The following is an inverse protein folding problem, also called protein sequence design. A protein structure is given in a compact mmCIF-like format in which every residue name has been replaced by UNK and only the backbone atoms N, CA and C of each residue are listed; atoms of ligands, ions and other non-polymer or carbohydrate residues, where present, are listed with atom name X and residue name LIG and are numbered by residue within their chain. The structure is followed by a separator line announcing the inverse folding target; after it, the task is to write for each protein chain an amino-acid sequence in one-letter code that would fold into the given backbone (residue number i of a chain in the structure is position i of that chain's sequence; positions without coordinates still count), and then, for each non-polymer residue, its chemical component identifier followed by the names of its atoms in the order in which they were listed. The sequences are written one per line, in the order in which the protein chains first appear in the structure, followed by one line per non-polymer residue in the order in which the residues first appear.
data_IF_320814766540
#
_entry.id   IF_320814766540
#
_cell.length_a   1.000
_cell.length_b   1.000
_cell.length_c   1.000
_cell.angle_alpha   90.00
_cell.angle_beta   90.00
_cell.angle_gamma   90.00
#
_symmetry.space_group_name_H-M   'P 1'
#
loop_
_entity.id
_entity.type
_entity.pdbx_description
1 polymer ?
#
# COMPACT_ATOMS: atom_id res chain seq x y z
N UNK A 1 -79.86 -2.38 33.82
CA UNK A 1 -80.65 -1.81 32.71
C UNK A 1 -80.03 -2.46 31.54
N UNK A 2 -80.27 -4.16 31.38
CA UNK A 2 -80.77 -3.85 29.86
C UNK A 2 -79.74 -3.43 28.59
N UNK A 3 -78.96 -4.59 28.19
CA UNK A 3 -79.34 -5.69 27.49
C UNK A 3 -79.54 -4.88 25.83
N UNK A 4 -79.02 -5.63 24.87
CA UNK A 4 -79.59 -5.80 23.51
C UNK A 4 -78.14 -5.81 22.34
N UNK A 5 -77.96 -6.80 21.98
CA UNK A 5 -77.87 -7.78 20.94
C UNK A 5 -77.56 -7.11 19.58
N UNK A 6 -76.61 -7.79 18.55
CA UNK A 6 -76.40 -8.63 17.68
C UNK A 6 -76.72 -8.21 16.41
N UNK A 7 -76.33 -8.40 15.45
CA UNK A 7 -75.89 -9.07 14.07
C UNK A 7 -76.90 -8.33 12.80
N UNK A 8 -76.86 -8.15 11.79
CA UNK A 8 -76.96 -8.91 10.84
C UNK A 8 -76.39 -8.64 9.55
N UNK A 9 -75.99 -8.78 8.24
CA UNK A 9 -75.07 -9.03 7.08
C UNK A 9 -76.29 -8.36 6.25
N UNK A 10 -76.00 -7.37 5.39
CA UNK A 10 -76.30 -7.40 3.71
C UNK A 10 -75.32 -6.79 2.76
N UNK A 11 -74.52 -7.99 2.36
CA UNK A 11 -73.67 -7.56 1.18
C UNK A 11 -75.10 -6.94 0.02
N UNK A 12 -73.97 -5.62 -0.78
CA UNK A 12 -74.11 -5.56 -2.12
C UNK A 12 -72.73 -5.73 -2.95
N UNK A 13 -72.77 -6.58 -4.09
CA UNK A 13 -71.57 -6.29 -4.70
C UNK A 13 -71.83 -5.26 -6.34
N UNK A 14 -70.68 -5.64 -6.42
CA UNK A 14 -70.20 -4.99 -8.10
C UNK A 14 -70.23 -3.07 -8.03
N UNK A 15 -69.10 -2.51 -8.50
CA UNK A 15 -68.77 -2.44 -10.07
C UNK A 15 -66.96 -2.48 -9.57
N UNK A 16 -66.43 -3.18 -10.45
CA UNK A 16 -65.02 -2.59 -10.63
C UNK A 16 -64.64 -1.43 -11.69
N UNK A 17 -63.95 -0.78 -11.10
CA UNK A 17 -63.32 0.07 -12.05
C UNK A 17 -61.75 0.65 -11.76
N UNK A 18 -60.86 -0.93 -12.01
CA UNK A 18 -59.41 -0.94 -12.38
C UNK A 18 -59.18 0.31 -13.13
N UNK A 19 -58.07 1.20 -12.73
CA UNK A 19 -57.69 1.86 -13.70
C UNK A 19 -56.37 1.69 -13.77
N UNK A 20 -55.95 0.83 -15.23
CA UNK A 20 -54.97 0.15 -15.43
C UNK A 20 -54.39 1.90 -16.05
N UNK A 21 -53.63 2.37 -15.19
CA UNK A 21 -52.69 3.42 -16.19
C UNK A 21 -51.41 2.60 -16.71
N UNK A 22 -51.49 2.50 -18.10
CA UNK A 22 -50.83 1.77 -18.89
C UNK A 22 -49.59 2.84 -19.28
N UNK A 23 -48.59 2.43 -18.09
CA UNK A 23 -46.78 3.05 -17.71
C UNK A 23 -46.27 1.99 -18.97
N UNK A 24 -45.94 2.64 -20.42
CA UNK A 24 -44.89 2.19 -21.19
C UNK A 24 -43.99 2.86 -20.55
N UNK A 25 -43.22 2.31 -20.14
CA UNK A 25 -41.73 2.11 -19.35
C UNK A 25 -41.10 1.56 -21.17
N UNK A 26 -40.54 2.72 -21.41
CA UNK A 26 -39.57 2.28 -22.54
C UNK A 26 -38.35 2.10 -22.33
N UNK A 27 -37.94 0.88 -22.82
CA UNK A 27 -36.64 -0.04 -22.53
C UNK A 27 -35.73 0.41 -22.70
N UNK A 28 -34.86 1.19 -21.68
CA UNK A 28 -33.87 1.77 -21.99
C UNK A 28 -32.77 0.68 -22.06
N UNK A 29 -32.00 1.01 -22.69
CA UNK A 29 -30.85 -0.31 -22.49
C UNK A 29 -29.97 -0.63 -21.42
N UNK A 30 -30.48 -1.71 -20.76
CA UNK A 30 -30.14 -2.71 -20.13
C UNK A 30 -28.76 -2.83 -20.57
N UNK A 31 -27.62 -2.30 -20.96
CA UNK A 31 -26.45 -2.70 -21.62
C UNK A 31 -25.59 -1.24 -21.72
N UNK A 32 -24.50 -1.55 -20.31
CA UNK A 32 -23.06 -0.33 -20.45
C UNK A 32 -22.80 -0.90 -19.07
N UNK A 33 -23.35 -0.87 -17.99
CA UNK A 33 -22.88 -1.20 -16.19
C UNK A 33 -22.40 -2.38 -16.22
N UNK A 34 -22.41 -3.52 -16.81
CA UNK A 34 -21.91 -5.10 -16.76
C UNK A 34 -20.68 -4.99 -17.67
N UNK A 35 -19.61 -4.00 -18.04
CA UNK A 35 -18.58 -4.34 -18.73
C UNK A 35 -17.39 -3.66 -17.88
N UNK A 36 -17.57 -2.94 -17.13
CA UNK A 36 -16.60 -1.56 -16.04
C UNK A 36 -16.06 -2.53 -14.56
N UNK A 37 -16.49 -3.59 -14.54
CA UNK A 37 -16.23 -4.19 -13.32
C UNK A 37 -15.08 -5.13 -13.32
N UNK A 38 -14.90 -5.60 -14.60
CA UNK A 38 -13.67 -6.54 -14.50
C UNK A 38 -12.71 -6.11 -15.22
N UNK A 39 -12.06 -4.81 -14.79
CA UNK A 39 -11.29 -3.90 -15.12
C UNK A 39 -10.56 -3.34 -13.76
N UNK A 40 -11.42 -2.70 -13.44
CA UNK A 40 -10.86 -2.61 -11.71
C UNK A 40 -10.27 -3.35 -11.20
N UNK A 41 -10.81 -4.63 -10.98
CA UNK A 41 -9.87 -5.83 -10.47
C UNK A 41 -8.43 -6.20 -10.61
N UNK A 42 -8.46 -5.69 -11.89
CA UNK A 42 -6.71 -6.30 -12.14
C UNK A 42 -6.01 -5.07 -12.18
N UNK A 43 -6.41 -3.70 -11.94
CA UNK A 43 -5.46 -2.71 -11.71
C UNK A 43 -4.96 -2.48 -10.36
N UNK A 44 -5.94 -2.49 -9.36
CA UNK A 44 -5.94 -2.56 -7.99
C UNK A 44 -5.00 -3.27 -7.29
N UNK A 45 -4.13 -4.68 -8.41
CA UNK A 45 -3.68 -5.52 -7.89
C UNK A 45 -1.83 -5.16 -8.49
N UNK A 46 -1.79 -4.17 -8.80
CA UNK A 46 -0.50 -3.54 -8.90
C UNK A 46 -0.26 -2.51 -8.27
N UNK A 47 -0.31 -2.21 -6.69
CA UNK A 47 0.29 -0.95 -5.98
C UNK A 47 0.35 -1.51 -4.60
N UNK A 48 0.84 -2.96 -4.74
CA UNK A 48 0.81 -2.93 -3.24
C UNK A 48 2.52 -3.16 -2.20
N UNK A 49 1.91 -2.63 -1.27
CA UNK A 49 3.29 -2.49 -0.18
C UNK A 49 4.04 -3.06 0.04
N UNK A 50 5.07 -3.33 0.00
CA UNK A 50 6.24 -4.52 0.64
C UNK A 50 5.80 -4.88 2.12
N UNK A 51 5.82 -6.26 2.47
CA UNK A 51 5.21 -6.83 3.93
C UNK A 51 6.61 -6.64 4.66
N UNK A 52 7.60 -6.13 4.24
CA UNK A 52 8.81 -5.75 5.27
C UNK A 52 9.56 -4.85 4.54
N UNK A 53 9.76 -3.60 5.37
CA UNK A 53 10.46 -2.71 4.91
C UNK A 53 11.91 -2.97 3.93
N UNK A 54 12.12 -2.26 2.92
CA UNK A 54 13.21 -2.23 1.85
C UNK A 54 13.31 -3.62 1.72
N UNK A 55 12.44 -4.64 1.26
CA UNK A 55 11.82 -5.73 0.62
C UNK A 55 13.19 -6.15 -0.24
N UNK A 56 13.72 -7.42 -0.07
CA UNK A 56 15.28 -8.29 -0.65
C UNK A 56 14.31 -10.06 -0.72
N UNK A 57 14.17 -10.20 -2.11
CA UNK A 57 13.88 -11.19 -2.19
C UNK A 57 15.35 -12.05 -2.29
N UNK A 58 15.62 -13.36 -1.18
CA UNK A 58 16.43 -14.29 -1.23
C UNK A 58 15.87 -15.09 -2.03
N UNK A 59 14.69 -15.72 -2.29
CA UNK A 59 14.61 -17.39 -3.27
C UNK A 59 13.17 -16.66 -4.29
N UNK A 60 13.52 -16.68 -5.19
CA UNK A 60 12.87 -16.32 -6.51
C UNK A 60 12.18 -17.08 -6.72
N UNK A 61 10.62 -16.75 -7.39
CA UNK A 61 9.36 -17.55 -7.83
C UNK A 61 9.85 -19.00 -9.10
N UNK A 62 9.32 -19.98 -8.18
CA UNK A 62 10.09 -20.77 -9.46
C UNK A 62 9.01 -22.01 -9.89
N UNK A 63 7.89 -21.56 -10.59
CA UNK A 63 6.91 -22.35 -10.48
C UNK A 63 6.77 -23.71 -11.19
N UNK A 64 5.71 -24.45 -10.31
CA UNK A 64 5.82 -25.98 -10.37
C UNK A 64 4.74 -26.00 -11.74
N UNK A 65 5.15 -27.40 -12.66
CA UNK A 65 4.23 -27.73 -13.67
C UNK A 65 3.02 -28.16 -13.25
N UNK A 66 2.59 -28.92 -11.97
CA UNK A 66 1.77 -28.99 -11.03
C UNK A 66 2.21 -28.73 -9.57
N UNK A 67 0.95 -28.03 -8.87
CA UNK A 67 0.89 -27.82 -7.35
C UNK A 67 1.76 -28.64 -6.40
N UNK A 68 1.59 -30.48 -6.87
CA UNK A 68 2.56 -31.02 -5.96
C UNK A 68 3.93 -31.67 -6.01
N UNK A 69 4.42 -30.94 -7.45
CA UNK A 69 5.81 -31.22 -7.67
C UNK A 69 7.17 -30.44 -7.59
N UNK A 70 8.46 -30.58 -7.43
CA UNK A 70 9.21 -29.66 -7.17
C UNK A 70 9.29 -28.18 -7.39
N UNK A 71 9.34 -27.25 -6.90
CA UNK A 71 9.42 -25.90 -7.36
C UNK A 71 8.82 -25.12 -6.09
N UNK A 72 8.81 -23.41 -6.35
CA UNK A 72 9.15 -22.82 -5.60
C UNK A 72 7.00 -21.49 -6.05
N UNK A 73 6.48 -22.06 -4.91
CA UNK A 73 5.40 -21.06 -5.65
C UNK A 73 5.10 -19.48 -4.90
N UNK A 74 6.13 -19.06 -4.49
CA UNK A 74 5.80 -17.67 -3.57
C UNK A 74 7.41 -17.41 -3.69
N UNK A 75 7.41 -16.37 -3.03
CA UNK A 75 8.77 -15.83 -2.86
C UNK A 75 9.07 -15.98 -1.85
N UNK A 76 10.56 -15.99 -1.21
CA UNK A 76 11.50 -15.64 -0.09
C UNK A 76 11.40 -14.46 0.34
N UNK A 77 11.70 -13.35 1.17
CA UNK A 77 11.88 -12.13 1.57
C UNK A 77 12.67 -11.95 2.59
N UNK A 78 13.51 -11.46 3.00
CA UNK A 78 14.58 -11.80 4.20
C UNK A 78 14.17 -10.84 4.93
N UNK A 79 13.74 -11.44 5.99
CA UNK A 79 13.26 -10.91 6.90
C UNK A 79 13.56 -11.27 8.30
N UNK A 80 13.96 -11.23 9.66
CA UNK A 80 14.38 -11.31 10.65
C UNK A 80 13.63 -12.19 12.00
N UNK A 81 13.77 -12.81 12.55
CA UNK A 81 12.95 -13.36 13.55
C UNK A 81 12.27 -12.12 14.61
N UNK A 82 11.25 -12.51 14.55
CA UNK A 82 10.11 -11.33 15.26
C UNK A 82 10.13 -10.15 14.43
N UNK A 83 9.98 -10.08 13.44
CA UNK A 83 10.37 -8.55 12.74
C UNK A 83 8.75 -8.51 12.30
N UNK A 84 7.77 -7.36 12.26
CA UNK A 84 7.03 -7.08 12.17
C UNK A 84 6.22 -7.48 10.45
N UNK A 85 5.17 -7.95 10.13
CA UNK A 85 4.95 -8.22 8.92
C UNK A 85 3.62 -7.37 8.84
N UNK A 86 3.44 -6.50 7.67
CA UNK A 86 2.72 -5.48 7.03
C UNK A 86 1.52 -6.30 6.07
N UNK A 87 0.13 -5.81 6.25
CA UNK A 87 -0.45 -5.93 5.21
C UNK A 87 -0.35 -5.00 4.00
N UNK A 88 -0.33 -5.85 2.50
CA UNK A 88 0.68 -5.16 1.29
C UNK A 88 -0.73 -4.65 0.64
N UNK A 89 -2.64 -4.09 0.82
CA UNK A 89 -3.43 -3.30 0.75
C UNK A 89 -4.06 -3.17 1.57
N UNK A 90 -5.13 -2.53 1.90
CA UNK A 90 -6.68 -3.15 2.63
C UNK A 90 -7.47 -4.10 1.96
N UNK A 91 -7.74 -5.06 2.97
CA UNK A 91 -8.38 -6.30 2.66
C UNK A 91 -8.77 -7.01 3.98
N UNK A 92 -9.26 -8.26 4.13
CA UNK A 92 -9.47 -8.83 4.62
C UNK A 92 -8.96 -10.10 4.96
N UNK A 93 -8.99 -10.42 6.50
CA UNK A 93 -8.21 -11.44 6.64
C UNK A 93 -9.11 -12.86 6.63
N UNK A 94 -8.17 -13.50 5.31
CA UNK A 94 -8.53 -14.96 5.50
C UNK A 94 -8.47 -16.36 6.40
N UNK A 95 -7.39 -16.13 6.91
CA UNK A 95 -6.80 -16.72 7.59
C UNK A 95 -5.79 -16.45 8.55
N UNK A 96 -5.77 -16.84 9.62
CA UNK A 96 -4.72 -16.82 10.94
C UNK A 96 -4.79 -18.01 11.89
N UNK A 97 -3.75 -18.85 11.90
CA UNK A 97 -3.41 -20.41 12.34
C UNK A 97 -2.79 -21.13 12.05
N UNK A 98 -2.48 -22.40 12.40
CA UNK A 98 -1.07 -23.07 11.62
C UNK A 98 -1.28 -23.91 10.57
N UNK A 99 -0.63 -23.91 9.70
CA UNK A 99 -0.94 -24.66 8.76
C UNK A 99 0.45 -25.84 8.79
N UNK A 100 0.28 -27.29 8.71
CA UNK A 100 0.98 -27.96 9.11
C UNK A 100 2.34 -28.01 9.90
N UNK A 101 1.63 -27.04 11.39
CA UNK A 101 2.36 -27.10 12.32
C UNK A 101 3.08 -25.18 12.60
N UNK A 102 3.21 -24.90 11.07
CA UNK A 102 3.97 -23.80 10.99
C UNK A 102 2.37 -22.69 11.30
N UNK A 103 3.17 -21.54 11.59
CA UNK A 103 2.18 -19.95 11.98
C UNK A 103 1.97 -19.16 10.39
N UNK A 104 0.58 -19.23 9.72
CA UNK A 104 0.42 -18.45 8.43
C UNK A 104 -0.49 -17.82 8.66
N UNK A 105 -0.52 -16.73 7.93
CA UNK A 105 -1.66 -15.38 8.08
C UNK A 105 -1.60 -15.88 6.25
N UNK A 106 -3.01 -15.53 6.01
CA UNK A 106 -3.58 -14.93 4.72
C UNK A 106 -4.54 -13.82 4.56
N UNK A 107 -4.65 -13.19 3.76
CA UNK A 107 -5.29 -12.08 3.75
C UNK A 107 -5.96 -12.16 2.30
N UNK A 108 -7.02 -11.09 2.37
CA UNK A 108 -7.76 -10.90 0.52
C UNK A 108 -8.28 -9.51 0.50
N UNK A 109 -7.08 -9.40 -0.80
CA UNK A 109 -6.40 -7.75 -1.29
C UNK A 109 -6.82 -7.94 -2.33
N UNK A 110 -8.05 -7.03 -3.22
CA UNK A 110 -8.28 -6.34 -4.70
C UNK A 110 -8.05 -7.95 -5.06
N UNK A 111 -9.36 -8.97 -5.20
CA UNK A 111 -9.33 -10.37 -5.63
C UNK A 111 -8.24 -11.38 -5.38
N UNK A 112 -7.01 -11.06 -5.09
CA UNK A 112 -5.73 -12.04 -4.19
C UNK A 112 -5.77 -12.51 -3.11
N UNK A 113 -6.02 -14.05 -2.67
CA UNK A 113 -5.36 -14.10 -1.70
C UNK A 113 -3.99 -13.93 -1.60
N UNK A 114 -3.01 -13.58 -0.49
CA UNK A 114 -1.89 -13.53 -0.30
C UNK A 114 -1.27 -13.99 1.26
N UNK A 115 -0.43 -15.02 0.94
CA UNK A 115 -0.31 -15.63 2.20
C UNK A 115 1.17 -15.18 2.71
N UNK A 116 1.27 -15.52 4.38
CA UNK A 116 2.82 -15.43 4.76
C UNK A 116 3.14 -16.28 5.42
N UNK A 117 4.45 -16.95 5.61
CA UNK A 117 4.78 -18.02 6.38
C UNK A 117 6.10 -17.88 6.77
N UNK A 118 6.75 -17.79 8.10
CA UNK A 118 6.04 -18.09 9.53
C UNK A 118 5.86 -16.86 9.85
N UNK A 119 4.33 -16.96 9.95
CA UNK A 119 4.00 -15.57 11.09
C UNK A 119 3.17 -15.62 11.99
N UNK A 120 3.62 -15.35 12.84
CA UNK A 120 2.54 -15.36 14.46
C UNK A 120 2.00 -13.99 14.23
N UNK A 121 0.20 -14.29 14.20
CA UNK A 121 -0.27 -13.54 13.64
C UNK A 121 -0.88 -12.44 15.00
N UNK A 122 -1.11 -11.25 15.02
CA UNK A 122 -1.91 -10.21 15.83
C UNK A 122 -3.46 -9.46 15.52
N UNK A 123 -3.70 -10.51 14.14
CA UNK A 123 -5.22 -10.35 13.87
C UNK A 123 -6.00 -11.74 13.71
N UNK A 124 -7.27 -12.06 13.55
CA UNK A 124 -7.87 -12.88 12.81
C UNK A 124 -8.66 -13.31 12.06
N UNK A 125 -9.07 -14.00 11.53
CA UNK A 125 -9.72 -14.46 10.47
C UNK A 125 -10.95 -13.75 10.35
N UNK A 126 -11.26 -12.85 9.35
CA UNK A 126 -12.92 -11.97 9.56
C UNK A 126 -12.07 -10.41 9.78
N UNK A 127 -10.96 -10.37 10.40
CA UNK A 127 -10.67 -8.93 10.22
C UNK A 127 -10.51 -7.98 9.24
N UNK A 128 -11.15 -7.26 9.32
CA UNK A 128 -10.48 -5.76 8.28
C UNK A 128 -9.50 -5.25 8.35
N UNK A 129 -8.27 -5.39 7.60
CA UNK A 129 -7.13 -4.55 7.98
C UNK A 129 -6.52 -3.36 6.86
N UNK A 130 -5.73 -2.71 7.35
CA UNK A 130 -5.41 -1.45 6.33
C UNK A 130 -4.26 -1.66 5.60
N UNK A 131 -4.27 -1.09 4.55
CA UNK A 131 -2.65 -1.27 3.74
C UNK A 131 -1.51 -0.79 4.91
N UNK A 132 -0.30 -1.68 4.99
CA UNK A 132 0.58 -0.92 6.19
C UNK A 132 0.98 -1.64 7.55
N UNK A 133 -0.90 -2.18 7.87
CA UNK A 133 -0.63 -2.65 9.11
C UNK A 133 -0.20 -3.49 9.57
N UNK A 134 0.10 -3.47 10.60
CA UNK A 134 0.64 -5.16 11.33
C UNK A 134 -0.46 -5.97 11.39
N UNK A 135 -0.01 -7.53 10.90
CA UNK A 135 -0.67 -8.74 10.96
C UNK A 135 -0.57 -9.73 11.65
N UNK A 136 0.90 -9.24 12.13
CA UNK A 136 1.91 -10.46 12.77
C UNK A 136 3.46 -10.02 12.66
N UNK A 137 4.40 -10.74 13.27
CA UNK A 137 5.52 -11.35 13.49
C UNK A 137 6.37 -12.29 13.33
N UNK A 138 7.09 -12.57 12.31
CA UNK A 138 8.09 -13.53 12.04
C UNK A 138 8.51 -14.33 12.79
N UNK A 139 7.66 -15.89 13.24
CA UNK A 139 7.84 -16.67 13.89
C UNK A 139 8.84 -17.89 14.39
N UNK A 140 9.29 -18.07 12.89
CA UNK A 140 10.54 -18.89 13.00
C UNK A 140 11.53 -18.84 11.78
N UNK A 141 12.51 -18.98 12.15
CA UNK A 141 13.51 -19.34 10.27
C UNK A 141 13.80 -20.37 9.93
N UNK A 142 13.04 -21.61 10.19
CA UNK A 142 12.95 -22.81 9.95
C UNK A 142 12.79 -23.36 8.56
N UNK A 143 13.39 -22.37 7.66
CA UNK A 143 13.57 -22.84 6.46
C UNK A 143 14.95 -22.02 5.66
N UNK A 144 15.27 -20.89 6.49
CA UNK A 144 16.12 -19.69 5.72
C UNK A 144 17.27 -19.55 6.70
N UNK A 145 18.13 -19.81 6.91
CA UNK A 145 19.42 -20.04 8.20
C UNK A 145 19.64 -18.29 8.50
N UNK A 146 19.02 -16.98 8.60
CA UNK A 146 19.22 -16.06 8.62
C UNK A 146 17.41 -15.45 8.86
N UNK A 147 16.57 -16.20 8.52
CA UNK A 147 15.25 -15.74 8.73
C UNK A 147 14.14 -15.77 7.14
N UNK A 148 13.38 -15.68 6.88
CA UNK A 148 13.10 -15.03 5.55
C UNK A 148 11.15 -15.80 6.11
N UNK A 149 10.77 -14.31 5.39
CA UNK A 149 9.03 -15.07 5.05
C UNK A 149 8.80 -15.32 3.56
N UNK A 150 8.21 -16.36 3.50
CA UNK A 150 7.60 -16.86 2.38
C UNK A 150 6.09 -16.35 1.85
N UNK A 151 6.39 -15.83 0.95
CA UNK A 151 4.96 -15.05 0.64
C UNK A 151 4.29 -15.56 -1.13
N UNK A 152 3.23 -16.07 -0.70
CA UNK A 152 2.11 -16.38 -1.88
C UNK A 152 1.17 -15.62 -2.52
N UNK A 153 1.18 -16.02 -3.31
CA UNK A 153 0.10 -15.12 -4.25
C UNK A 153 -0.96 -15.85 -5.33
N UNK A 154 -2.13 -15.97 -5.48
CA UNK A 154 -3.11 -16.60 -6.13
C UNK A 154 -4.60 -15.63 -6.27
N UNK A 155 -5.13 -16.00 -7.45
CA UNK A 155 -6.49 -15.13 -7.98
C UNK A 155 -7.13 -15.72 -7.24
N UNK A 156 -8.73 -15.56 -6.79
CA UNK A 156 -9.96 -16.04 -5.91
C UNK A 156 -10.70 -16.21 -6.51
N UNK A 157 -10.87 -16.20 -7.48
CA UNK A 157 -12.05 -15.95 -9.06
C UNK A 157 -11.76 -17.38 -9.76
N UNK A 158 -10.46 -18.09 -9.67
CA UNK A 158 -9.88 -19.63 -9.98
C UNK A 158 -9.23 -20.56 -9.19
N UNK A 159 -9.06 -21.66 -9.76
CA UNK A 159 -8.69 -22.87 -9.52
C UNK A 159 -7.57 -22.15 -9.20
N UNK A 160 -6.64 -22.87 -7.82
CA UNK A 160 -5.46 -22.16 -7.20
C UNK A 160 -4.41 -22.27 -7.62
N UNK A 161 -4.22 -21.31 -8.72
CA UNK A 161 -2.49 -21.24 -9.43
C UNK A 161 -1.97 -19.77 -9.16
N UNK A 162 -0.51 -20.31 -8.30
CA UNK A 162 -0.30 -19.06 -7.92
C UNK A 162 0.71 -18.32 -8.91
N UNK A 163 0.78 -17.15 -8.60
CA UNK A 163 1.67 -16.11 -9.16
C UNK A 163 2.83 -15.47 -8.91
N UNK A 164 3.82 -14.70 -9.39
CA UNK A 164 4.57 -14.30 -9.18
C UNK A 164 4.82 -13.09 -8.48
N UNK A 165 4.87 -13.69 -6.94
CA UNK A 165 4.41 -12.10 -5.89
C UNK A 165 5.35 -10.83 -6.14
N UNK A 166 6.78 -11.39 -6.32
CA UNK A 166 7.57 -10.15 -6.89
C UNK A 166 6.58 -8.94 -7.57
N UNK A 167 5.86 -9.38 -8.98
CA UNK A 167 5.30 -8.38 -9.58
C UNK A 167 4.58 -7.57 -8.98
N UNK A 168 3.95 -8.35 -7.75
CA UNK A 168 2.85 -7.13 -7.15
C UNK A 168 3.18 -6.30 -6.35
N UNK A 169 4.24 -6.37 -5.71
CA UNK A 169 5.22 -5.71 -4.63
C UNK A 169 6.49 -4.69 -5.48
N UNK A 170 6.87 -5.22 -6.48
CA UNK A 170 7.56 -4.28 -7.64
C UNK A 170 7.14 -3.92 -8.53
N UNK A 171 6.15 -2.91 -8.41
CA UNK A 171 5.56 -2.34 -9.76
C UNK A 171 6.01 -1.01 -10.54
N UNK A 172 6.67 -1.71 -11.76
CA UNK A 172 6.50 -0.45 -12.98
C UNK A 172 4.98 -0.58 -13.06
N UNK A 173 4.44 -0.27 -12.40
CA UNK A 173 2.83 -0.27 -13.11
C UNK A 173 2.26 1.15 -12.73
N UNK A 174 1.75 1.92 -13.99
CA UNK A 174 1.04 3.31 -14.27
C UNK A 174 -0.58 3.00 -13.74
N UNK A 175 -0.56 3.72 -12.96
CA UNK A 175 -2.21 4.15 -12.60
C UNK A 175 -2.26 5.83 -12.77
N UNK A 176 -2.89 6.01 -13.89
CA UNK A 176 -3.79 7.69 -14.10
C UNK A 176 -4.62 7.79 -13.07
N UNK A 177 -4.22 9.00 -12.20
CA UNK A 177 -5.09 9.49 -11.04
C UNK A 177 -6.18 10.52 -12.09
N UNK A 178 -7.28 10.25 -11.85
CA UNK A 178 -8.44 11.05 -12.00
C UNK A 178 -7.78 12.62 -12.08
N UNK A 179 -8.41 13.12 -13.08
CA UNK A 179 -7.72 14.21 -13.01
C UNK A 179 -7.54 15.39 -12.55
N UNK A 180 -9.09 15.50 -11.18
CA UNK A 180 -9.52 16.43 -10.39
C UNK A 180 -8.75 16.63 -9.42
N UNK A 181 -7.69 17.19 -9.30
CA UNK A 181 -6.87 18.26 -8.14
C UNK A 181 -5.00 18.24 -8.45
N UNK A 182 -4.65 17.72 -9.49
CA UNK A 182 -3.03 18.43 -10.05
C UNK A 182 -3.54 19.91 -10.26
N UNK A 183 -2.50 20.23 -9.84
CA UNK A 183 -2.62 21.57 -10.11
C UNK A 183 -1.99 22.19 -11.49
N UNK A 184 -2.96 22.37 -12.40
CA UNK A 184 -2.60 23.16 -13.81
C UNK A 184 -1.27 23.49 -14.18
N UNK A 185 -0.52 23.45 -13.29
CA UNK A 185 0.70 24.32 -13.69
C UNK A 185 1.65 23.75 -12.30
N UNK A 186 3.37 23.35 -12.70
CA UNK A 186 3.83 23.35 -11.14
C UNK A 186 4.35 24.43 -10.47
N UNK A 187 4.25 24.18 -9.16
CA UNK A 187 4.59 25.38 -8.50
C UNK A 187 5.93 26.34 -8.93
N UNK A 188 6.25 27.39 -8.68
CA UNK A 188 7.10 27.94 -9.11
C UNK A 188 8.16 27.61 -8.49
N UNK A 189 9.24 27.64 -8.81
CA UNK A 189 10.49 26.83 -7.87
C UNK A 189 10.59 27.89 -7.02
N UNK A 190 11.09 27.54 -5.82
CA UNK A 190 11.55 28.62 -4.92
C UNK A 190 12.69 29.34 -4.97
N UNK A 191 12.62 30.41 -4.98
CA UNK A 191 13.55 31.66 -5.47
C UNK A 191 14.56 31.51 -3.80
N UNK A 192 15.79 30.78 -3.63
CA UNK A 192 16.60 31.17 -2.79
C UNK A 192 17.06 30.54 -1.11
N UNK A 193 16.49 29.46 -1.21
CA UNK A 193 17.17 28.25 0.04
C UNK A 193 18.19 27.40 -0.55
N UNK A 194 19.53 27.51 0.14
CA UNK A 194 20.65 26.96 0.19
C UNK A 194 20.54 25.22 -0.44
N UNK A 195 21.02 24.68 -1.29
CA UNK A 195 21.01 23.42 -1.38
C UNK A 195 21.52 22.20 -0.97
N UNK A 196 22.12 22.28 0.49
CA UNK A 196 23.19 21.48 1.24
C UNK A 196 22.33 20.85 2.49
N UNK A 197 21.18 21.28 2.88
CA UNK A 197 20.87 20.43 4.24
C UNK A 197 19.94 19.18 3.94
N UNK A 198 19.94 18.68 4.83
CA UNK A 198 19.01 17.34 4.78
C UNK A 198 17.72 17.73 4.86
N UNK A 199 16.99 17.85 4.71
CA UNK A 199 15.31 17.75 5.06
C UNK A 199 14.97 17.07 6.39
N UNK A 200 15.01 16.14 6.77
CA UNK A 200 14.93 15.43 8.15
C UNK A 200 15.22 15.94 8.83
N UNK A 201 14.52 15.86 10.02
CA UNK A 201 15.27 16.17 11.35
C UNK A 201 14.25 16.57 12.44
N UNK A 202 14.63 16.85 13.33
CA UNK A 202 13.63 16.91 14.84
C UNK A 202 12.49 17.81 14.72
N UNK A 203 11.06 17.23 15.01
CA UNK A 203 9.96 18.06 15.46
C UNK A 203 8.86 17.51 16.28
N UNK A 204 8.19 18.48 16.67
CA UNK A 204 7.07 17.92 17.56
C UNK A 204 7.54 17.42 18.84
N UNK A 205 8.96 17.94 19.45
CA UNK A 205 9.41 17.28 20.63
C UNK A 205 9.18 15.69 20.58
N UNK A 206 9.40 15.07 19.36
CA UNK A 206 9.30 13.58 19.84
C UNK A 206 10.65 13.51 19.17
N UNK A 207 11.12 12.02 19.50
CA UNK A 207 12.35 11.26 19.70
C UNK A 207 12.38 10.42 17.96
N UNK A 208 13.05 10.27 17.10
CA UNK A 208 13.31 9.19 15.90
C UNK A 208 13.07 8.59 16.02
N UNK A 209 11.61 7.62 14.94
CA UNK A 209 11.26 6.48 15.12
C UNK A 209 9.88 6.25 16.53
N UNK A 210 9.78 7.26 16.99
CA UNK A 210 9.12 7.71 18.00
C UNK A 210 7.77 8.10 17.91
N UNK A 211 6.83 8.92 16.63
CA UNK A 211 6.01 9.61 16.23
C UNK A 211 5.25 9.11 16.54
N UNK A 212 3.60 9.58 17.03
CA UNK A 212 2.51 8.36 17.56
C UNK A 212 1.65 9.00 16.21
N UNK A 213 1.20 8.05 15.88
CA UNK A 213 0.12 7.77 14.87
C UNK A 213 -0.59 9.01 14.29
N UNK A 214 -1.21 9.31 15.49
CA UNK A 214 -2.35 10.57 15.62
C UNK A 214 -1.44 12.05 15.39
N UNK A 215 0.19 11.79 15.28
CA UNK A 215 0.61 13.08 14.55
C UNK A 215 1.29 13.41 13.15
N UNK A 216 0.60 11.99 12.78
CA UNK A 216 1.21 11.71 11.24
C UNK A 216 -0.04 11.05 10.05
N UNK A 217 0.19 12.09 9.01
CA UNK A 217 -0.50 12.20 8.17
C UNK A 217 -0.69 10.65 7.38
N UNK A 218 -1.61 9.74 6.58
CA UNK A 218 -1.47 8.97 5.68
C UNK A 218 -1.27 9.55 4.06
N UNK A 219 -0.07 8.83 3.04
CA UNK A 219 -0.59 9.10 1.93
C UNK A 219 -1.46 9.17 0.99
N UNK A 220 -2.27 9.95 0.36
CA UNK A 220 -3.48 9.95 -0.62
C UNK A 220 -3.14 9.01 -1.81
N UNK A 221 -1.95 8.91 -2.25
CA UNK A 221 -1.45 8.55 -3.28
C UNK A 221 -0.13 7.43 -3.40
N UNK A 222 -0.15 6.82 -2.00
CA UNK A 222 0.52 5.85 -1.58
C UNK A 222 0.08 5.03 -0.47
N UNK A 223 -1.17 4.20 -0.05
CA UNK A 223 -2.05 3.75 0.88
C UNK A 223 -1.38 3.12 1.57
N UNK A 224 -0.95 3.28 2.95
CA UNK A 224 -0.67 2.85 3.85
C UNK A 224 0.61 3.70 4.54
N UNK A 225 1.29 4.33 3.64
CA UNK A 225 2.47 4.93 4.00
C UNK A 225 1.84 6.24 5.00
N UNK A 226 2.86 6.62 5.69
CA UNK A 226 2.65 7.98 6.79
C UNK A 226 3.65 9.15 6.84
N UNK A 227 3.70 9.96 6.77
CA UNK A 227 4.39 10.92 7.34
C UNK A 227 3.94 12.42 7.96
N UNK A 228 4.84 13.28 8.32
CA UNK A 228 4.31 14.63 8.72
C UNK A 228 3.50 15.09 7.82
N UNK A 229 2.23 16.10 8.36
CA UNK A 229 0.99 16.07 7.40
C UNK A 229 1.59 17.12 6.89
N UNK A 230 2.54 18.14 6.42
CA UNK A 230 2.76 19.05 5.53
C UNK A 230 3.81 18.17 4.59
N UNK A 231 4.66 17.15 5.02
CA UNK A 231 5.11 16.52 3.86
C UNK A 231 4.27 15.25 3.16
N UNK A 232 3.56 15.57 4.12
CA UNK A 232 2.42 14.28 3.33
C UNK A 232 1.57 14.81 1.80
N UNK A 233 1.13 15.77 2.31
CA UNK A 233 0.76 16.81 1.52
C UNK A 233 1.33 16.67 -0.02
N UNK A 234 2.43 17.52 0.71
CA UNK A 234 3.46 18.22 -0.37
C UNK A 234 3.68 17.12 -1.27
N UNK A 235 4.28 15.37 -0.70
CA UNK A 235 4.25 14.54 -1.52
C UNK A 235 3.18 14.16 -2.50
N UNK A 236 1.71 14.16 -1.67
CA UNK A 236 0.85 13.73 -2.43
C UNK A 236 0.56 14.55 -3.74
N UNK A 237 1.08 15.75 -3.70
CA UNK A 237 1.29 17.18 -4.79
C UNK A 237 1.91 16.59 -6.16
N UNK A 238 3.18 15.99 -5.31
CA UNK A 238 4.45 15.78 -6.39
C UNK A 238 4.40 14.32 -6.94
N UNK A 239 3.29 13.59 -6.32
CA UNK A 239 3.13 12.21 -6.96
C UNK A 239 2.38 12.60 -7.86
N UNK A 240 0.99 13.51 -8.04
CA UNK A 240 0.05 13.73 -9.02
C UNK A 240 1.20 14.19 -10.03
N UNK A 241 1.75 15.52 -9.79
CA UNK A 241 2.31 16.00 -10.93
C UNK A 241 3.38 15.19 -11.73
N UNK A 242 4.09 13.80 -11.19
CA UNK A 242 4.40 13.11 -11.76
C UNK A 242 3.35 12.15 -12.32
N UNK A 243 2.64 11.76 -12.10
CA UNK A 243 1.47 11.14 -13.03
C UNK A 243 1.06 11.58 -14.19
N UNK A 244 0.99 12.89 -13.76
CA UNK A 244 0.64 13.65 -15.07
C UNK A 244 1.44 13.30 -16.28
N UNK A 245 3.28 13.69 -16.06
CA UNK A 245 4.06 13.02 -16.69
C UNK A 245 4.25 11.98 -17.16
N UNK A 246 4.07 10.71 -16.42
CA UNK A 246 4.48 9.33 -16.82
C UNK A 246 3.33 8.60 -16.55
N UNK A 247 1.81 9.22 -16.60
CA UNK A 247 0.79 7.92 -16.67
C UNK A 247 0.75 7.40 -15.13
N UNK A 248 1.30 7.38 -13.91
CA UNK A 248 1.24 6.81 -12.94
C UNK A 248 1.51 7.85 -11.26
N UNK A 249 1.50 7.63 -10.16
CA UNK A 249 1.66 8.05 -9.02
C UNK A 249 3.23 7.44 -8.70
N UNK A 250 3.69 8.17 -7.77
CA UNK A 250 5.11 7.22 -7.60
C UNK A 250 4.97 6.51 -6.86
N UNK A 251 5.22 5.01 -6.83
CA UNK A 251 5.33 4.23 -5.74
C UNK A 251 6.52 4.38 -4.95
N UNK A 252 5.72 3.95 -2.88
CA UNK A 252 6.42 4.64 -2.43
C UNK A 252 7.47 3.16 -1.76
N UNK A 253 8.03 2.88 -1.25
CA UNK A 253 8.53 1.71 -1.05
C UNK A 253 8.80 2.04 0.66
N UNK A 254 9.73 2.84 1.38
CA UNK A 254 9.34 2.91 2.81
C UNK A 254 9.05 4.64 2.89
N UNK A 255 8.55 5.07 4.21
CA UNK A 255 7.97 6.36 4.64
C UNK A 255 8.73 6.43 5.89
N UNK A 256 7.83 7.23 7.24
CA UNK A 256 7.77 6.67 8.36
C UNK A 256 8.40 5.39 8.74
N UNK A 257 9.64 5.43 9.87
CA UNK A 257 10.16 4.15 9.88
C UNK A 257 9.90 4.22 11.53
N UNK A 258 9.20 3.58 12.47
CA UNK A 258 9.01 3.71 14.15
C UNK A 258 10.55 3.16 14.34
N UNK A 259 10.72 2.85 15.50
CA UNK A 259 12.31 2.67 16.29
C UNK A 259 12.12 1.36 16.15
N UNK A 260 11.16 0.67 16.65
CA UNK A 260 11.51 -1.47 16.64
C UNK A 260 11.65 -1.94 14.94
N UNK A 261 11.22 -0.75 14.09
CA UNK A 261 11.63 -1.27 13.27
C UNK A 261 12.62 -0.85 12.50
N UNK A 262 13.39 0.33 13.03
CA UNK A 262 14.72 0.55 13.08
C UNK A 262 15.57 -0.50 13.40
N UNK A 263 15.48 -1.25 14.88
CA UNK A 263 16.27 -2.25 15.21
C UNK A 263 15.96 -3.56 14.42
N UNK A 264 15.07 -3.61 14.20
CA UNK A 264 14.56 -4.94 13.09
C UNK A 264 15.84 -4.98 11.62
N UNK A 265 15.50 -3.60 11.23
CA UNK A 265 16.60 -3.42 9.94
C UNK A 265 18.13 -3.68 10.34
N UNK A 266 18.37 -2.87 11.74
CA UNK A 266 19.94 -2.52 11.96
C UNK A 266 20.50 -4.27 12.40
N UNK A 267 19.70 -5.04 12.63
CA UNK A 267 19.69 -6.40 13.25
C UNK A 267 20.26 -6.88 11.46
N UNK A 268 19.33 -7.02 10.45
CA UNK A 268 19.02 -7.35 9.27
C UNK A 268 20.61 -7.09 8.30
N UNK A 269 20.30 -5.95 8.23
CA UNK A 269 21.31 -5.20 7.73
C UNK A 269 22.68 -4.20 7.78
N UNK A 270 22.70 -4.56 9.69
CA UNK A 270 24.08 -3.95 10.27
C UNK A 270 24.39 -2.93 9.73
N UNK A 271 26.22 -2.69 9.08
CA UNK A 271 26.48 -1.48 8.70
C UNK A 271 25.33 -0.60 7.60
N UNK A 272 24.57 -1.09 6.67
CA UNK A 272 24.18 -0.58 5.85
C UNK A 272 22.17 -0.25 6.24
N UNK A 273 22.34 -0.35 7.33
CA UNK A 273 21.28 0.58 8.16
C UNK A 273 21.54 1.33 8.77
N UNK A 274 21.20 2.62 8.83
CA UNK A 274 21.41 4.05 10.46
C UNK A 274 21.24 3.22 11.50
N UNK A 275 22.30 3.71 12.57
CA UNK A 275 21.29 3.25 13.83
C UNK A 275 20.68 3.48 14.32
N UNK A 276 19.90 2.90 14.87
CA UNK A 276 18.44 3.19 15.19
C UNK A 276 18.02 4.57 16.07
N UNK A 277 17.05 5.19 16.25
CA UNK A 277 17.38 6.75 16.55
C UNK A 277 17.67 7.57 15.51
N UNK A 278 18.57 7.41 14.52
CA UNK A 278 19.38 8.21 13.72
C UNK A 278 19.01 8.15 12.26
N UNK A 279 18.03 7.33 11.78
CA UNK A 279 17.32 6.88 10.41
C UNK A 279 16.48 8.66 9.70
N UNK A 280 16.52 8.91 8.62
CA UNK A 280 16.22 9.87 8.64
C UNK A 280 14.48 9.85 8.27
N UNK A 281 14.12 8.65 7.82
CA UNK A 281 12.83 7.74 8.24
C UNK A 281 11.93 8.15 9.01
N UNK A 282 12.91 7.97 10.55
CA UNK A 282 12.42 7.95 11.77
C UNK A 282 11.99 9.27 12.32
N UNK A 283 12.18 10.52 10.99
CA UNK A 283 11.45 11.98 11.20
C UNK A 283 10.34 12.19 10.50
N UNK A 284 9.44 10.87 9.62
CA UNK A 284 8.72 10.82 8.96
C UNK A 284 8.75 12.17 7.74
N UNK A 285 10.09 12.26 7.53
CA UNK A 285 10.11 13.27 6.59
C UNK A 285 11.08 12.77 4.98
N UNK A 286 10.98 11.55 5.20
CA UNK A 286 12.19 10.59 4.27
C UNK A 286 10.98 9.42 3.53
N UNK A 287 11.40 9.71 2.35
CA UNK A 287 10.33 8.35 1.11
C UNK A 287 12.07 7.80 0.61
N UNK A 288 11.69 6.62 0.40
CA UNK A 288 12.25 5.78 -0.71
C UNK A 288 11.19 5.12 -1.53
N UNK A 289 11.76 5.86 -2.77
CA UNK A 289 10.94 5.60 -3.92
C UNK A 289 10.94 4.51 -5.15
N UNK A 290 10.07 4.20 -5.87
CA UNK A 290 10.13 3.02 -6.44
C UNK A 290 10.23 3.91 -8.34
N UNK A 291 9.08 3.12 -9.15
CA UNK A 291 8.65 3.94 -10.27
C UNK A 291 9.58 4.92 -11.23
N UNK A 292 10.57 3.36 -11.26
CA UNK A 292 11.94 4.26 -11.93
C UNK A 292 12.94 5.48 -11.30
N UNK A 293 12.40 5.62 -10.50
CA UNK A 293 13.26 6.79 -9.58
C UNK A 293 14.36 6.01 -9.06
N UNK A 294 14.36 4.73 -8.61
CA UNK A 294 15.32 3.53 -7.59
C UNK A 294 16.49 3.24 -8.50
N UNK A 295 16.80 3.94 -9.64
CA UNK A 295 17.32 3.88 -10.75
C UNK A 295 17.93 5.23 -11.27
N UNK A 296 19.86 5.52 -11.04
CA UNK A 296 20.11 6.59 -11.58
C UNK A 296 20.10 6.74 -13.18
N UNK A 297 19.74 7.98 -13.38
CA UNK A 297 20.08 8.17 -15.27
C UNK A 297 18.36 7.63 -15.93
N UNK A 298 17.72 7.20 -14.96
CA UNK A 298 16.31 7.20 -15.93
C UNK A 298 15.16 8.41 -16.17
N UNK A 299 14.87 8.40 -16.87
CA UNK A 299 13.72 9.59 -17.47
C UNK A 299 13.07 10.29 -16.33
N UNK A 300 12.62 8.92 -15.00
CA UNK A 300 12.29 9.35 -13.87
C UNK A 300 12.51 9.82 -12.64
N UNK A 301 13.79 9.34 -12.91
CA UNK A 301 14.67 9.92 -12.12
C UNK A 301 15.38 11.41 -11.75
N UNK A 302 15.38 11.54 -13.65
CA UNK A 302 15.85 12.91 -13.99
C UNK A 302 15.14 13.81 -13.70
N UNK A 303 13.76 13.47 -13.94
CA UNK A 303 12.56 14.65 -13.72
C UNK A 303 12.33 14.93 -12.32
N UNK A 304 12.54 13.47 -11.45
CA UNK A 304 12.69 14.23 -9.95
C UNK A 304 13.37 15.09 -9.72
N UNK A 305 14.78 15.16 -10.36
CA UNK A 305 15.85 15.95 -9.77
C UNK A 305 15.35 16.98 -10.57
N UNK A 306 14.81 17.51 -11.67
CA UNK A 306 14.67 18.49 -11.98
C UNK A 306 13.17 19.43 -11.55
N UNK A 307 12.59 18.54 -10.82
CA UNK A 307 11.19 19.25 -10.24
C UNK A 307 10.51 18.76 -8.79
N UNK A 308 11.51 17.90 -8.20
CA UNK A 308 10.64 17.55 -6.91
C UNK A 308 11.08 18.48 -5.87
N UNK A 309 12.02 19.44 -6.07
CA UNK A 309 12.44 20.38 -5.38
C UNK A 309 11.27 21.96 -4.90
N UNK A 310 10.70 21.86 -6.12
CA UNK A 310 9.16 22.58 -6.08
C UNK A 310 8.28 22.36 -5.23
N UNK A 311 8.41 21.09 -5.05
CA UNK A 311 7.23 20.96 -4.00
C UNK A 311 8.36 20.57 -2.52
N UNK A 312 8.90 20.80 -2.24
CA UNK A 312 9.61 20.92 -1.53
C UNK A 312 10.73 19.47 -0.95
N UNK A 313 11.03 18.46 -1.73
CA UNK A 313 11.36 17.21 -1.74
C UNK A 313 12.64 17.12 -2.68
N UNK A 314 13.33 17.11 -1.91
CA UNK A 314 15.21 16.92 -2.33
C UNK A 314 15.74 15.34 -2.29
N UNK A 315 16.91 15.05 -3.23
CA UNK A 315 17.71 14.43 -2.93
C UNK A 315 18.87 14.33 -2.63
N UNK A 316 19.06 14.02 -1.53
CA UNK A 316 20.48 14.72 -0.82
C UNK A 316 21.44 14.30 -1.11
N UNK A 317 22.39 15.44 -1.23
CA UNK A 317 23.73 14.83 -1.67
C UNK A 317 24.66 13.81 -1.27
N UNK A 318 24.27 13.37 0.04
CA UNK A 318 24.90 12.21 0.48
C UNK A 318 24.45 10.98 -0.25
N UNK A 319 23.28 10.64 -0.82
CA UNK A 319 22.48 9.94 -1.88
C UNK A 319 23.01 10.30 -3.40
N UNK A 320 23.80 11.19 -3.67
CA UNK A 320 23.91 10.88 -5.30
C UNK A 320 24.61 10.46 -5.48
N UNK A 321 24.84 10.04 -7.26
CA UNK A 321 26.21 8.94 -7.26
C UNK A 321 27.29 8.84 -6.86
N UNK A 322 28.07 10.23 -6.47
CA UNK A 322 29.20 10.73 -6.20
C UNK A 322 29.95 10.79 -4.38
N UNK A 323 28.05 10.38 -4.18
CA UNK A 323 27.77 10.62 -2.62
C UNK A 323 28.42 9.73 -1.86
N UNK A 324 28.80 10.00 -0.23
CA UNK A 324 28.92 8.97 0.28
C UNK A 324 28.43 7.27 0.61
N UNK A 325 26.48 7.39 -0.05
CA UNK A 325 26.02 5.96 0.06
C UNK A 325 24.69 6.25 -0.81
N UNK A 326 25.80 6.14 -2.37
CA UNK A 326 24.40 6.04 -3.12
C UNK A 326 23.11 5.71 -2.92
N UNK A 327 22.01 6.43 -3.12
CA UNK A 327 20.92 5.89 -2.82
C UNK A 327 19.60 6.62 -3.47
N UNK A 328 19.60 6.08 -5.20
CA UNK A 328 18.62 6.94 -6.19
C UNK A 328 17.35 6.71 -5.69
N UNK A 329 16.87 6.09 -4.95
CA UNK A 329 15.58 5.66 -4.20
C UNK A 329 15.04 6.98 -3.28
N UNK A 330 16.23 7.60 -2.45
CA UNK A 330 16.13 8.22 -1.28
C UNK A 330 16.32 9.47 -1.41
N UNK A 331 14.49 9.86 -0.48
CA UNK A 331 14.16 11.31 -0.85
C UNK A 331 13.47 12.17 0.33
N UNK A 332 14.13 13.64 0.56
CA UNK A 332 13.82 14.17 1.98
C UNK A 332 13.08 15.20 2.20
N UNK A 333 11.91 16.01 2.61
CA UNK A 333 11.02 16.35 2.73
C UNK A 333 11.85 17.95 3.64
N UNK A 334 12.12 19.20 2.54
CA UNK A 334 12.32 20.34 3.63
C UNK A 334 11.03 21.18 3.74
N UNK A 335 10.96 21.47 4.71
CA UNK A 335 9.93 22.71 5.12
C UNK A 335 10.49 23.69 4.51
N UNK A 336 9.25 23.73 3.59
CA UNK A 336 9.47 25.42 2.28
C UNK A 336 9.17 26.62 3.01
N UNK A 337 8.82 26.75 4.26
CA UNK A 337 7.91 27.78 5.38
C UNK A 337 7.05 28.43 4.24
N UNK A 338 6.10 28.02 3.72
CA UNK A 338 4.88 28.52 2.78
C UNK A 338 3.60 28.69 4.39
#
# INVERSE_FOLDING_TARGET
MKVITSALSSAVAVIAASVFAALTVVGGPASAYAQNADGAGAEAAHRWLTPVPGLQIVRAFDKPEQNWKAGHRGIDVAAAVSEPIRSPATGTVRFAGKVAGKPVVSLEVGGYAVSFEPVASTVRKGDQVAAGQVIGTVADASHCSEGCVHVGVWRLDRAKDYLNPADFFVSDASILLPEGQAPDRLPAAAQGGSVAKSGAGAWGGYSNGQIPAVALCPLRSAPGHRLRCDAAKSFDALSAAFAQRFGHPISVTDSYRDYQTQVALKRRKGKWAATPGRSNHGWALAVDLGSGINRFGTPQHQWMKSNAARFGWVHPPWAEPSGSLPEPWHWEYRDTGQ
#
